data_IF_632146909601
#
_entry.id   IF_632146909601
#
_cell.length_a   1.000
_cell.length_b   1.000
_cell.length_c   1.000
_cell.angle_alpha   90.00
_cell.angle_beta   90.00
_cell.angle_gamma   90.00
#
_symmetry.space_group_name_H-M   'P 1'
#
loop_
_entity.id
_entity.type
_entity.pdbx_description
1 polymer ?
#
# COMPACT_ATOMS: atom_id res chain seq x y z
N UNK A 1 -23.43 -21.79 -10.87
CA UNK A 1 -24.50 -21.25 -9.68
C UNK A 1 -24.23 -19.45 -9.20
N UNK A 2 -24.40 -19.33 -8.98
CA UNK A 2 -25.08 -17.11 -9.16
C UNK A 2 -23.59 -16.60 -8.51
N UNK A 3 -23.12 -16.09 -9.24
CA UNK A 3 -22.00 -14.53 -8.20
C UNK A 3 -22.67 -13.78 -7.59
N UNK A 4 -21.96 -14.26 -5.99
CA UNK A 4 -22.60 -13.20 -4.89
C UNK A 4 -20.76 -11.85 -5.25
N UNK A 5 -21.36 -11.45 -6.39
CA UNK A 5 -20.40 -9.59 -6.04
C UNK A 5 -21.72 -9.22 -5.17
N UNK A 6 -21.07 -8.55 -4.09
CA UNK A 6 -21.73 -7.89 -3.21
C UNK A 6 -21.22 -8.19 -1.88
N UNK A 7 -19.81 -7.17 -1.58
CA UNK A 7 -19.15 -6.23 -0.53
C UNK A 7 -18.50 -4.45 -0.99
N UNK A 8 -19.21 -4.10 -0.63
CA UNK A 8 -19.00 -2.56 -0.93
C UNK A 8 -19.85 -1.30 -1.21
N UNK A 9 -20.86 -1.30 -0.67
CA UNK A 9 -21.52 0.08 -1.22
C UNK A 9 -20.94 1.09 -0.87
N UNK A 10 -20.78 2.06 -1.26
CA UNK A 10 -19.99 3.15 -0.59
C UNK A 10 -20.60 4.39 0.28
N UNK A 11 -19.87 5.12 0.91
CA UNK A 11 -20.27 6.24 2.01
C UNK A 11 -21.38 7.40 1.01
N UNK A 12 -22.60 7.53 1.17
CA UNK A 12 -23.28 8.62 0.54
C UNK A 12 -23.00 9.97 1.15
N UNK A 13 -22.18 10.89 0.53
CA UNK A 13 -23.04 12.28 0.39
C UNK A 13 -23.37 12.44 -1.23
N UNK A 14 -24.44 12.95 -1.43
CA UNK A 14 -25.02 13.15 -2.99
C UNK A 14 -24.97 14.76 -3.10
N UNK A 15 -24.40 14.97 -4.42
CA UNK A 15 -24.66 16.51 -5.00
C UNK A 15 -24.45 15.77 -6.38
N UNK A 16 -25.75 16.94 -7.02
CA UNK A 16 -25.98 16.72 -7.97
C UNK A 16 -24.95 16.46 -9.90
N UNK A 17 -25.64 16.27 -10.22
CA UNK A 17 -25.18 15.28 -11.88
C UNK A 17 -25.01 16.91 -12.51
N UNK A 18 -23.91 17.21 -13.17
CA UNK A 18 -23.78 17.58 -14.60
C UNK A 18 -22.94 17.43 -15.49
N UNK A 19 -23.83 16.81 -16.56
CA UNK A 19 -23.25 16.52 -17.44
C UNK A 19 -21.93 17.08 -18.28
N UNK A 20 -20.81 16.41 -18.50
CA UNK A 20 -19.54 16.67 -19.56
C UNK A 20 -18.08 16.98 -18.80
N UNK A 21 -17.88 15.42 -17.92
CA UNK A 21 -16.16 15.93 -17.76
C UNK A 21 -15.69 14.67 -17.79
N UNK A 22 -14.74 13.69 -18.32
CA UNK A 22 -14.58 12.96 -18.74
C UNK A 22 -13.71 12.22 -17.10
N UNK A 23 -14.00 11.24 -16.25
CA UNK A 23 -13.22 10.77 -15.17
C UNK A 23 -11.84 11.13 -15.30
N UNK A 24 -11.48 12.27 -14.70
CA UNK A 24 -9.78 12.09 -14.30
C UNK A 24 -9.74 10.76 -13.36
N UNK A 25 -8.47 9.89 -13.65
CA UNK A 25 -8.48 9.08 -12.91
C UNK A 25 -7.97 9.39 -11.27
N UNK A 26 -8.60 9.26 -10.06
CA UNK A 26 -7.93 9.73 -8.75
C UNK A 26 -6.54 9.31 -8.31
N UNK A 27 -6.31 8.03 -9.21
CA UNK A 27 -5.49 7.64 -8.48
C UNK A 27 -4.35 7.43 -9.78
N UNK A 28 -3.08 7.16 -9.04
CA UNK A 28 -1.93 7.01 -9.97
C UNK A 28 -1.23 5.35 -9.88
N UNK A 29 -1.52 4.23 -10.50
CA UNK A 29 -1.47 2.94 -10.44
C UNK A 29 0.03 2.87 -10.89
N UNK A 30 0.93 2.23 -10.27
CA UNK A 30 2.36 2.22 -10.76
C UNK A 30 2.43 0.87 -11.62
N UNK A 31 1.57 0.82 -12.42
CA UNK A 31 1.38 0.04 -13.75
C UNK A 31 1.40 0.79 -14.63
N UNK A 32 1.02 2.14 -14.85
CA UNK A 32 0.63 3.21 -15.69
C UNK A 32 1.42 4.43 -16.13
N UNK A 33 2.84 3.77 -15.30
CA UNK A 33 3.77 4.90 -15.63
C UNK A 33 4.82 3.50 -16.26
N UNK A 34 4.73 2.84 -16.59
CA UNK A 34 5.35 1.60 -17.48
C UNK A 34 4.63 0.27 -18.24
N UNK A 35 4.40 0.93 -19.45
CA UNK A 35 4.18 0.16 -20.62
C UNK A 35 4.91 -1.34 -20.61
N UNK A 36 4.95 -2.39 -20.71
CA UNK A 36 5.01 -3.51 -20.62
C UNK A 36 6.63 -3.86 -19.94
N UNK A 37 6.68 -3.36 -18.95
CA UNK A 37 8.37 -3.46 -17.95
C UNK A 37 7.84 -4.60 -16.96
N UNK A 38 6.10 -4.60 -16.62
CA UNK A 38 6.21 -5.83 -15.77
C UNK A 38 6.36 -7.04 -15.81
N UNK A 39 6.65 -7.09 -17.71
CA UNK A 39 6.41 -8.14 -18.25
C UNK A 39 8.06 -9.32 -18.58
N UNK A 40 9.15 -8.06 -18.25
CA UNK A 40 10.29 -8.30 -18.72
C UNK A 40 11.59 -8.77 -17.95
N UNK A 41 11.55 -8.26 -16.34
CA UNK A 41 12.18 -9.06 -15.36
C UNK A 41 12.04 -10.26 -14.65
N UNK A 42 11.14 -10.95 -15.51
CA UNK A 42 10.82 -12.71 -15.21
C UNK A 42 12.03 -13.71 -15.10
N UNK A 43 13.06 -13.58 -14.96
CA UNK A 43 14.11 -14.87 -14.93
C UNK A 43 14.93 -14.43 -13.62
N UNK A 44 15.26 -13.64 -13.03
CA UNK A 44 15.99 -13.63 -11.71
C UNK A 44 15.85 -14.12 -10.90
N UNK A 45 15.98 -15.05 -9.56
CA UNK A 45 15.70 -15.32 -8.22
C UNK A 45 16.80 -14.23 -7.94
N UNK A 46 15.89 -13.03 -7.49
CA UNK A 46 16.84 -11.90 -6.69
C UNK A 46 17.22 -12.52 -5.26
N UNK A 47 18.59 -12.41 -4.90
CA UNK A 47 18.25 -12.59 -3.32
C UNK A 47 17.53 -11.74 -2.40
N UNK A 48 17.40 -11.88 -1.47
CA UNK A 48 16.40 -11.45 -0.77
C UNK A 48 16.72 -9.91 -0.10
N UNK A 49 17.86 -9.30 -0.05
CA UNK A 49 18.32 -7.69 0.09
C UNK A 49 17.97 -7.50 -1.79
N UNK A 50 18.18 -7.63 -2.36
CA UNK A 50 17.51 -7.16 -4.11
C UNK A 50 16.30 -6.64 -3.99
N UNK A 51 15.40 -7.96 -3.57
CA UNK A 51 14.06 -7.87 -3.77
C UNK A 51 13.10 -6.43 -2.81
N UNK A 52 13.43 -5.94 -1.51
CA UNK A 52 13.55 -5.04 -0.73
C UNK A 52 14.07 -3.97 -1.31
N UNK A 53 14.72 -3.84 -1.96
CA UNK A 53 15.40 -2.95 -2.93
C UNK A 53 14.90 -2.13 -4.05
N UNK A 54 14.27 -3.46 -5.26
CA UNK A 54 13.72 -3.56 -6.17
C UNK A 54 12.16 -2.81 -5.61
N UNK A 55 11.31 -2.89 -4.65
CA UNK A 55 9.90 -2.78 -4.19
C UNK A 55 9.79 -1.52 -3.98
N UNK A 56 11.12 -0.69 -2.71
CA UNK A 56 11.75 0.29 -2.55
C UNK A 56 11.76 1.67 -3.58
N UNK A 57 12.56 1.24 -4.75
CA UNK A 57 12.98 2.31 -5.60
C UNK A 57 11.79 2.22 -6.88
N UNK A 58 10.76 1.20 -6.91
CA UNK A 58 9.45 0.93 -7.21
C UNK A 58 8.83 2.50 -7.06
N UNK A 59 8.80 2.19 -6.21
CA UNK A 59 7.58 2.79 -5.08
C UNK A 59 8.22 4.24 -4.84
N UNK A 60 9.53 4.59 -4.77
CA UNK A 60 9.74 5.82 -4.96
C UNK A 60 9.83 6.54 -5.98
N UNK A 61 9.81 6.03 -7.15
CA UNK A 61 9.64 6.41 -8.53
C UNK A 61 8.05 6.98 -8.73
N UNK A 62 7.11 5.93 -8.20
CA UNK A 62 5.27 6.39 -8.22
C UNK A 62 5.28 7.75 -7.30
N UNK A 63 6.00 7.60 -5.72
CA UNK A 63 5.90 8.91 -4.79
C UNK A 63 6.62 9.85 -6.02
N UNK A 64 7.67 9.79 -6.71
CA UNK A 64 8.33 10.86 -8.01
C UNK A 64 7.39 11.12 -8.55
N UNK A 65 6.68 10.64 -9.42
CA UNK A 65 5.75 11.24 -10.55
C UNK A 65 4.01 11.76 -9.84
N UNK A 66 3.50 11.06 -8.88
CA UNK A 66 2.75 11.28 -7.87
C UNK A 66 2.77 13.32 -7.51
N UNK A 67 3.93 13.77 -7.54
CA UNK A 67 3.93 15.00 -7.29
C UNK A 67 4.16 15.70 -8.94
N UNK A 68 4.90 15.22 -9.96
CA UNK A 68 4.90 16.10 -11.04
C UNK A 68 3.56 16.45 -11.60
N UNK A 69 3.17 17.66 -11.90
CA UNK A 69 2.01 18.15 -12.45
C UNK A 69 0.56 17.91 -11.68
N UNK A 70 1.05 18.25 -10.41
CA UNK A 70 -0.47 17.87 -9.42
C UNK A 70 0.12 19.34 -8.20
N UNK A 71 -1.28 19.82 -8.05
CA UNK A 71 -0.97 20.96 -6.76
C UNK A 71 -0.66 19.84 -5.72
N UNK A 72 -1.45 18.88 -5.57
CA UNK A 72 -1.28 17.67 -4.35
C UNK A 72 -0.65 16.13 -4.48
N UNK A 73 -0.22 15.93 -3.82
CA UNK A 73 0.51 14.28 -4.20
C UNK A 73 -0.27 13.33 -4.48
N UNK A 74 -0.34 12.65 -5.53
CA UNK A 74 -1.67 11.54 -5.81
C UNK A 74 -1.27 10.62 -4.98
N UNK A 75 -2.27 10.22 -4.09
CA UNK A 75 -2.23 8.67 -3.49
C UNK A 75 -1.98 7.67 -4.54
N UNK A 76 -0.30 6.75 -3.90
CA UNK A 76 0.15 6.04 -4.47
C UNK A 76 -0.64 4.52 -3.69
N UNK A 77 -1.10 3.84 -4.54
CA UNK A 77 -1.51 2.14 -4.36
C UNK A 77 -0.35 1.00 -4.70
N UNK A 78 0.39 0.18 -4.05
CA UNK A 78 0.89 -0.67 -4.62
C UNK A 78 0.25 -2.13 -4.87
N UNK A 79 0.82 -2.09 -6.07
CA UNK A 79 -0.05 -3.43 -6.04
C UNK A 79 1.09 -4.58 -5.95
N UNK A 80 0.87 -5.66 -5.14
CA UNK A 80 1.31 -6.82 -4.66
C UNK A 80 0.72 -8.17 -4.99
N UNK A 81 1.32 -9.13 -5.49
CA UNK A 81 0.83 -10.66 -5.93
C UNK A 81 0.94 -11.37 -4.73
N UNK A 82 0.28 -12.49 -4.71
CA UNK A 82 0.06 -13.22 -3.28
C UNK A 82 1.06 -14.35 -3.64
N UNK A 83 1.71 -14.57 -4.59
CA UNK A 83 2.41 -15.71 -5.21
C UNK A 83 3.93 -14.66 -5.64
N UNK A 84 5.03 -15.94 -5.16
CA UNK A 84 6.20 -15.41 -6.08
C UNK A 84 5.93 -16.34 -7.47
N UNK A 85 6.30 -14.74 -8.34
CA UNK A 85 6.49 -15.30 -9.60
C UNK A 85 7.48 -16.40 -9.87
N UNK A 86 8.35 -16.70 -9.50
CA UNK A 86 9.47 -17.67 -10.24
C UNK A 86 8.66 -18.88 -9.47
N UNK A 87 8.31 -19.39 -8.56
CA UNK A 87 7.70 -20.22 -7.90
C UNK A 87 5.95 -21.02 -8.19
N UNK A 88 5.08 -20.25 -8.14
CA UNK A 88 4.11 -20.18 -8.08
C UNK A 88 3.66 -20.39 -6.56
N UNK A 89 4.53 -20.44 -5.77
CA UNK A 89 4.02 -20.49 -4.05
C UNK A 89 3.82 -19.02 -3.38
N UNK A 90 2.89 -19.43 -2.94
CA UNK A 90 2.49 -18.16 -1.59
C UNK A 90 3.80 -17.39 -1.07
N UNK A 91 3.62 -16.50 -0.78
CA UNK A 91 4.51 -15.31 -0.09
C UNK A 91 4.69 -16.24 1.28
N UNK A 92 5.98 -16.01 1.95
CA UNK A 92 6.10 -16.23 2.84
C UNK A 92 5.92 -14.94 3.09
N UNK A 93 6.16 -15.18 5.54
CA UNK A 93 6.05 -13.81 5.58
C UNK A 93 6.87 -13.00 5.49
N UNK A 94 8.50 -13.63 5.53
CA UNK A 94 9.73 -12.52 4.98
C UNK A 94 9.49 -11.91 4.09
N UNK A 95 8.87 -12.63 2.42
CA UNK A 95 8.17 -11.89 1.48
C UNK A 95 6.98 -10.68 1.92
N UNK A 96 6.15 -11.24 2.59
CA UNK A 96 5.51 -9.90 3.13
C UNK A 96 6.00 -8.55 3.59
N UNK A 97 7.04 -9.08 4.36
CA UNK A 97 7.71 -7.83 5.12
C UNK A 97 8.36 -6.87 3.87
N UNK A 98 9.09 -8.22 3.26
CA UNK A 98 9.97 -7.59 2.14
C UNK A 98 9.12 -6.61 0.41
N UNK A 99 7.83 -6.74 0.83
CA UNK A 99 6.45 -6.25 -0.06
C UNK A 99 5.49 -5.34 0.55
N UNK A 100 4.20 -6.11 1.31
CA UNK A 100 3.76 -5.23 1.87
C UNK A 100 4.10 -4.25 2.70
N UNK A 101 5.41 -4.86 3.94
CA UNK A 101 5.77 -4.06 5.06
C UNK A 101 6.70 -2.75 4.36
N UNK A 102 7.52 -2.92 3.38
CA UNK A 102 8.02 -1.90 2.53
C UNK A 102 7.05 -1.18 2.06
N UNK A 103 5.94 -1.15 1.52
CA UNK A 103 5.26 -0.27 0.94
C UNK A 103 3.88 0.85 2.08
N UNK A 104 4.02 0.11 3.36
CA UNK A 104 3.24 1.14 4.30
C UNK A 104 4.47 1.28 4.94
N UNK A 105 5.36 1.04 5.26
CA UNK A 105 7.10 2.06 5.38
C UNK A 105 7.47 3.15 4.63
N UNK A 106 7.08 3.00 3.63
CA UNK A 106 7.44 4.28 2.81
C UNK A 106 6.12 4.82 2.62
N UNK A 107 5.42 5.08 3.35
CA UNK A 107 3.38 5.64 3.36
C UNK A 107 2.98 5.60 2.15
N UNK A 108 2.98 4.52 1.36
CA UNK A 108 2.21 4.17 0.21
C UNK A 108 0.65 4.03 1.39
N UNK A 109 -0.30 4.68 -0.21
CA UNK A 109 -1.79 5.02 0.48
C UNK A 109 -2.35 3.43 0.82
N UNK A 110 -1.64 2.37 -0.15
CA UNK A 110 -2.50 1.02 0.14
C UNK A 110 -1.89 -0.06 -0.85
N UNK A 111 -2.32 -1.16 -0.26
CA UNK A 111 -1.68 -2.14 -1.14
C UNK A 111 -2.90 -3.06 -1.83
N UNK A 112 -3.09 -3.19 -3.63
CA UNK A 112 -3.72 -3.80 -4.27
C UNK A 112 -3.52 -5.19 -4.16
N UNK A 113 -3.82 -6.11 -3.81
CA UNK A 113 -3.47 -7.74 -3.59
C UNK A 113 -4.59 -8.17 -4.84
N UNK A 114 -3.27 -8.77 -5.90
CA UNK A 114 -3.77 -9.91 -6.74
C UNK A 114 -3.24 -11.13 -6.55
N UNK A 115 -3.84 -11.89 -7.46
CA UNK A 115 -4.13 -12.78 -7.82
C UNK A 115 -4.03 -13.91 -9.19
N UNK A 116 -3.90 -15.17 -9.20
CA UNK A 116 -3.92 -16.01 -10.23
C UNK A 116 -5.59 -16.31 -10.52
N UNK A 117 -5.72 -17.09 -11.48
CA UNK A 117 -7.26 -17.40 -11.44
C UNK A 117 -7.38 -19.28 -11.12
N UNK A 118 -6.07 -19.47 -11.04
CA UNK A 118 -5.33 -20.64 -10.30
C UNK A 118 -6.24 -21.08 -9.00
N UNK A 119 -5.99 -19.69 -8.18
CA UNK A 119 -6.28 -20.08 -6.66
C UNK A 119 -7.68 -20.67 -6.51
N UNK A 120 -8.35 -20.57 -7.97
CA UNK A 120 -10.40 -20.96 -7.78
C UNK A 120 -10.57 -22.07 -8.69
N UNK A 121 -9.59 -22.64 -9.05
CA UNK A 121 -9.61 -24.10 -9.97
C UNK A 121 -10.13 -25.03 -9.35
N UNK A 122 -9.72 -25.31 -8.36
CA UNK A 122 -10.65 -26.75 -7.91
C UNK A 122 -11.06 -26.07 -6.28
N UNK A 123 -11.40 -26.70 -5.88
CA UNK A 123 -11.87 -27.41 -4.43
C UNK A 123 -11.15 -26.73 -2.87
N UNK A 124 -9.68 -27.80 -3.68
CA UNK A 124 -8.43 -27.88 -2.71
C UNK A 124 -7.84 -26.68 -2.85
N UNK A 125 -7.60 -26.02 -4.20
CA UNK A 125 -6.75 -25.02 -4.28
C UNK A 125 -7.61 -23.82 -3.39
N UNK A 126 -8.93 -23.64 -3.29
CA UNK A 126 -9.56 -22.66 -2.46
C UNK A 126 -9.13 -22.52 -1.36
N UNK A 127 -9.39 -24.01 -0.69
CA UNK A 127 -9.11 -23.98 0.66
C UNK A 127 -7.57 -23.92 1.12
N UNK A 128 -6.52 -23.69 0.28
CA UNK A 128 -4.95 -23.29 -0.21
C UNK A 128 -5.24 -22.18 0.30
N UNK A 129 -6.02 -21.67 -0.57
CA UNK A 129 -5.91 -20.29 -0.49
C UNK A 129 -6.43 -19.33 0.86
N UNK A 130 -7.63 -20.54 1.38
CA UNK A 130 -8.27 -20.04 2.37
C UNK A 130 -7.30 -20.41 3.99
N UNK A 131 -6.73 -21.13 3.93
CA UNK A 131 -5.38 -21.36 4.72
C UNK A 131 -4.39 -20.35 4.96
N UNK A 132 -3.85 -20.01 3.60
CA UNK A 132 -2.38 -18.81 3.67
C UNK A 132 -3.50 -17.97 4.17
N UNK A 133 -4.85 -17.28 4.04
CA UNK A 133 -5.14 -15.86 4.27
C UNK A 133 -5.08 -16.21 5.72
N UNK A 134 -6.00 -17.08 6.10
CA UNK A 134 -6.36 -17.11 7.82
C UNK A 134 -5.15 -17.20 8.07
N UNK A 135 -3.71 -18.13 8.02
CA UNK A 135 -2.58 -17.98 9.00
C UNK A 135 -1.47 -17.23 8.91
N UNK A 136 -1.35 -16.69 7.65
CA UNK A 136 -0.40 -16.39 6.90
C UNK A 136 -0.55 -14.45 7.00
N UNK A 137 -1.27 -14.20 5.64
CA UNK A 137 -1.67 -13.27 5.18
C UNK A 137 -2.65 -11.95 5.84
N UNK A 138 -4.06 -12.59 6.26
CA UNK A 138 -4.55 -11.76 6.65
C UNK A 138 -3.77 -11.55 8.71
N UNK A 139 -3.32 -12.15 9.30
CA UNK A 139 -2.74 -11.89 10.45
C UNK A 139 -1.47 -10.68 10.19
N UNK A 140 -0.85 -10.69 9.22
CA UNK A 140 0.29 -9.77 8.86
C UNK A 140 -0.65 -8.72 8.46
N UNK A 141 -1.62 -8.52 7.84
CA UNK A 141 -2.01 -7.46 7.23
C UNK A 141 -2.78 -6.78 8.21
N UNK A 142 -3.06 -7.36 9.39
CA UNK A 142 -3.95 -6.83 9.95
C UNK A 142 -2.99 -6.02 10.90
N UNK A 143 -1.65 -6.60 11.50
CA UNK A 143 -0.67 -6.00 12.00
C UNK A 143 -0.20 -4.99 11.57
N UNK A 144 0.44 -5.09 10.32
CA UNK A 144 0.93 -3.65 9.37
C UNK A 144 -0.63 -2.74 9.30
N UNK A 145 -1.69 -2.97 8.87
CA UNK A 145 -2.32 -1.40 9.58
C UNK A 145 -2.99 -1.55 10.73
N UNK A 146 -2.89 -1.93 11.60
CA UNK A 146 -2.72 -1.54 12.83
C UNK A 146 -1.87 -0.71 13.52
N UNK A 147 -0.86 -1.11 13.22
CA UNK A 147 0.81 -0.33 13.05
C UNK A 147 0.70 1.42 12.37
N UNK A 148 0.41 1.01 11.11
CA UNK A 148 0.20 2.08 10.38
C UNK A 148 -1.24 3.28 11.13
N UNK A 149 -2.34 2.70 11.14
CA UNK A 149 -3.08 3.85 11.93
C UNK A 149 -2.83 4.17 12.89
N UNK A 150 -2.32 3.62 14.14
CA UNK A 150 -1.78 3.97 15.17
C UNK A 150 -0.58 5.09 15.09
N UNK A 151 0.21 4.69 14.02
CA UNK A 151 1.59 5.57 14.15
C UNK A 151 0.58 6.89 13.17
N UNK A 152 0.05 7.34 12.56
CA UNK A 152 -0.94 8.23 11.86
C UNK A 152 -1.82 8.85 13.50
N UNK A 153 -2.36 8.25 13.78
CA UNK A 153 -3.22 9.23 15.24
C UNK A 153 -2.37 9.44 15.99
N UNK A 154 -0.85 8.51 16.43
CA UNK A 154 -0.29 8.81 17.63
C UNK A 154 0.82 10.38 17.28
N UNK A 155 1.34 9.99 16.30
CA UNK A 155 2.46 11.06 15.57
C UNK A 155 1.90 12.26 14.75
N UNK A 156 1.20 11.59 13.50
CA UNK A 156 0.26 12.91 12.86
C UNK A 156 -0.73 13.23 12.92
N UNK A 157 -1.61 13.06 14.07
CA UNK A 157 -3.00 12.89 14.48
C UNK A 157 -4.39 12.87 13.95
N UNK A 158 -3.62 11.54 13.12
CA UNK A 158 -4.78 11.11 12.13
C UNK A 158 -4.98 11.91 10.77
N UNK A 159 -4.16 12.78 10.50
CA UNK A 159 -3.97 13.78 9.42
C UNK A 159 -3.33 13.35 8.65
N UNK A 160 -2.55 12.53 8.51
CA UNK A 160 -1.51 11.90 7.61
C UNK A 160 -0.98 10.92 7.94
N UNK A 161 -0.15 10.19 6.82
CA UNK A 161 0.28 8.81 6.84
C UNK A 161 1.95 8.81 7.26
N UNK A 162 2.23 7.94 7.70
CA UNK A 162 4.06 7.84 8.20
C UNK A 162 4.33 7.38 6.92
N UNK A 163 5.74 7.96 6.85
CA UNK A 163 6.78 7.43 5.61
C UNK A 163 8.02 7.46 6.86
N UNK A 164 8.66 6.58 6.22
CA UNK A 164 10.55 6.00 6.73
C UNK A 164 11.05 7.30 6.40
N UNK A 165 11.53 8.15 7.73
CA UNK A 165 12.71 9.16 7.37
C UNK A 165 13.67 9.49 6.77
N UNK A 166 14.59 8.56 7.04
CA UNK A 166 15.62 7.91 6.20
C UNK A 166 15.36 6.41 5.28
N UNK A 167 15.47 6.89 4.01
CA UNK A 167 15.88 5.83 3.06
C UNK A 167 16.98 4.74 3.53
N UNK A 168 17.98 4.67 4.09
CA UNK A 168 19.18 3.94 4.49
C UNK A 168 18.77 3.03 5.76
N UNK A 169 17.55 3.47 6.39
CA UNK A 169 17.04 2.71 7.71
C UNK A 169 15.96 1.77 7.44
N UNK A 170 16.80 0.15 6.31
CA UNK A 170 15.94 -0.54 5.50
C UNK A 170 15.28 -1.48 6.56
N UNK A 171 15.25 -1.53 7.87
CA UNK A 171 14.74 -2.74 9.04
C UNK A 171 13.60 -1.43 9.25
N UNK A 172 13.56 -0.13 9.17
CA UNK A 172 12.28 0.38 9.86
C UNK A 172 11.05 0.13 9.58
N UNK A 173 9.88 -0.93 10.15
CA UNK A 173 8.88 -1.49 9.47
C UNK A 173 7.86 -0.87 10.27
N UNK A 174 6.11 -0.58 9.80
CA UNK A 174 5.00 -0.52 10.86
C UNK A 174 4.77 -2.20 11.28
N UNK A 175 4.71 -2.06 12.17
CA UNK A 175 4.58 -3.32 12.45
C UNK A 175 4.56 -3.44 14.48
N UNK A 176 3.06 -3.92 15.01
CA UNK A 176 2.51 -4.02 16.32
C UNK A 176 3.73 -5.09 17.00
N UNK A 177 4.63 -4.39 17.91
CA UNK A 177 5.32 -5.22 18.47
C UNK A 177 4.53 -6.51 19.18
N UNK A 178 5.33 -7.68 19.85
CA UNK A 178 5.32 -8.93 20.03
C UNK A 178 3.82 -9.10 21.47
N UNK A 179 4.26 -7.93 22.36
CA UNK A 179 3.48 -7.62 23.37
C UNK A 179 2.42 -6.82 23.45
N UNK A 180 2.14 -6.95 21.75
CA UNK A 180 0.69 -5.90 21.28
C UNK A 180 1.37 -4.31 21.84
N UNK A 181 2.21 -3.88 22.25
CA UNK A 181 2.81 -2.35 22.41
C UNK A 181 2.98 -1.84 21.10
N UNK A 182 2.89 -0.51 21.10
CA UNK A 182 3.26 0.18 20.02
C UNK A 182 4.75 0.74 19.80
N UNK A 183 4.77 0.88 19.08
CA UNK A 183 6.28 1.76 18.80
C UNK A 183 6.45 3.36 18.80
N UNK A 184 7.87 3.79 19.59
CA UNK A 184 7.58 5.47 19.60
C UNK A 184 7.60 6.10 18.00
N UNK A 185 7.85 5.30 17.20
CA UNK A 185 7.66 6.07 15.69
C UNK A 185 9.04 7.25 15.49
N UNK A 186 9.78 6.91 16.00
CA UNK A 186 11.10 8.31 15.67
C UNK A 186 11.41 7.56 14.58
N UNK A 187 11.56 6.84 13.68
CA UNK A 187 11.96 6.39 12.32
C UNK A 187 10.84 6.75 11.60
N UNK A 188 10.15 7.35 11.87
CA UNK A 188 8.96 8.05 11.00
C UNK A 188 8.55 9.23 10.93
N UNK A 189 8.53 9.93 9.69
CA UNK A 189 7.79 11.30 9.48
C UNK A 189 6.09 11.01 8.97
N UNK A 190 5.86 12.36 8.82
CA UNK A 190 4.25 12.74 8.42
C UNK A 190 4.29 12.82 6.91
N UNK A 191 3.34 12.05 6.22
CA UNK A 191 2.85 13.11 4.82
C UNK A 191 1.75 13.55 4.82
N UNK A 192 1.24 13.99 4.93
CA UNK A 192 0.12 15.48 5.63
C UNK A 192 -1.07 14.71 4.09
N UNK A 193 -2.11 14.29 4.99
CA UNK A 193 -3.70 14.57 3.97
C UNK A 193 -3.84 15.40 3.12
N UNK A 194 -4.53 16.48 2.27
CA UNK A 194 -4.72 17.41 1.87
C UNK A 194 -5.63 18.44 2.76
N UNK A 195 -4.78 19.55 2.81
CA UNK A 195 -5.66 20.28 3.60
C UNK A 195 -5.00 20.32 5.15
N UNK A 196 -3.57 19.86 5.05
CA UNK A 196 -3.07 19.40 6.21
C UNK A 196 -1.64 19.95 6.25
N UNK A 197 -0.76 20.47 7.47
CA UNK A 197 0.67 20.81 6.98
C UNK A 197 1.81 20.53 8.32
N UNK A 198 2.62 20.87 8.43
CA UNK A 198 3.55 20.65 9.21
C UNK A 198 3.93 19.15 9.58
N UNK A 199 5.13 19.07 10.03
CA UNK A 199 6.16 17.53 10.76
C UNK A 199 5.17 16.71 11.28
N UNK A 200 4.21 17.39 11.74
CA UNK A 200 2.98 16.29 12.57
C UNK A 200 1.40 16.27 12.14
N UNK A 201 1.11 17.10 10.92
CA UNK A 201 -0.05 17.28 10.33
C UNK A 201 -1.03 17.92 11.49
N UNK A 202 -0.89 19.06 12.00
CA UNK A 202 -1.55 19.45 12.93
C UNK A 202 -2.26 20.88 12.36
N UNK A 203 -1.78 21.48 11.65
CA UNK A 203 -2.01 22.38 10.96
C UNK A 203 -3.02 22.63 9.99
N UNK A 204 -3.83 23.04 9.50
CA UNK A 204 -5.16 23.09 8.66
C UNK A 204 -3.87 23.94 7.37
N UNK A 205 -3.80 23.75 6.18
CA UNK A 205 -3.12 23.95 5.29
C UNK A 205 -4.35 25.30 4.49
N UNK A 206 -3.71 26.61 4.82
CA UNK A 206 -4.18 27.91 4.35
C UNK A 206 -5.40 27.06 2.97
N UNK A 207 -6.88 27.96 2.89
CA UNK A 207 -7.82 28.08 1.62
C UNK A 207 -7.08 28.42 0.79
N UNK A 208 -6.39 28.42 -0.56
CA UNK A 208 -6.20 29.78 -1.10
C UNK A 208 -7.61 30.08 -1.51
N UNK A 209 -7.12 31.27 -1.04
CA UNK A 209 -8.23 32.83 -1.62
C UNK A 209 -8.68 32.89 -2.85
N UNK A 210 -9.81 31.99 -3.42
CA UNK A 210 -9.65 32.03 -5.56
C UNK A 210 -11.02 33.16 -5.30
#
# INVERSE_FOLDING_TARGET
MKGLSQFGEPWGFGLGADPEVPPSRPYLTAWELGGSAATELTRCRLPAAYQQAFVRHRLEEAFRVALVGHTHPLPVLAYARLTSRSSGKFLSLDDLVRTIGVSAALGAAGVVLWGDLSFSSSEEECWRLHDYLVSTLGPYVINVTKAAMACSHQRCHGHGRCARRDPGQTKAFLHVKPDGSLGAWKSFRCRCYLGWAGPTCQKPEPKEAT
#
